data_IF_728446457767
#
_entry.id   IF_728446457767
#
_cell.length_a   1.000
_cell.length_b   1.000
_cell.length_c   1.000
_cell.angle_alpha   90.00
_cell.angle_beta   90.00
_cell.angle_gamma   90.00
#
_symmetry.space_group_name_H-M   'P 1'
#
loop_
_entity.id
_entity.type
_entity.pdbx_description
1 polymer ?
#
# COMPACT_ATOMS: atom_id res chain seq x y z
N UNK A 1 -6.25 14.48 13.11
CA UNK A 1 -6.85 14.50 11.76
C UNK A 1 -5.41 13.59 11.11
N UNK A 2 -4.94 12.29 10.57
CA UNK A 2 -4.21 12.15 9.94
C UNK A 2 -3.43 13.20 8.33
N UNK A 3 -2.51 13.41 8.13
CA UNK A 3 -2.03 13.98 7.14
C UNK A 3 -2.66 13.20 5.28
N UNK A 4 -3.25 13.39 4.77
CA UNK A 4 -2.86 12.97 3.58
C UNK A 4 -1.61 13.75 2.82
N UNK A 5 -1.19 13.15 2.03
CA UNK A 5 0.12 13.59 1.12
C UNK A 5 -0.37 13.23 0.16
N UNK A 6 0.09 13.86 -1.12
CA UNK A 6 -0.25 13.91 -2.73
C UNK A 6 -1.17 13.62 -3.38
N UNK A 7 -2.28 14.73 -2.33
CA UNK A 7 -3.73 14.55 -2.73
C UNK A 7 -3.53 16.19 -3.20
N UNK A 8 -3.85 15.95 -4.99
CA UNK A 8 -4.25 17.13 -5.68
C UNK A 8 -5.49 16.44 -6.64
N UNK A 9 -6.44 17.82 -6.66
CA UNK A 9 -7.45 17.44 -7.83
C UNK A 9 -7.22 17.06 -8.76
N UNK A 10 -5.67 16.43 -9.42
CA UNK A 10 -5.59 15.74 -10.38
C UNK A 10 -5.62 13.88 -9.90
N UNK A 11 -5.02 13.68 -8.60
CA UNK A 11 -4.95 12.29 -8.26
C UNK A 11 -6.40 12.37 -7.58
N UNK A 12 -7.32 13.41 -7.03
CA UNK A 12 -8.48 12.86 -6.53
C UNK A 12 -9.17 12.43 -7.59
N UNK A 13 -8.93 13.33 -9.28
CA UNK A 13 -9.71 13.03 -10.19
C UNK A 13 -9.92 11.05 -10.50
N UNK A 14 -8.33 10.79 -10.12
CA UNK A 14 -8.27 9.31 -10.78
C UNK A 14 -8.35 8.19 -9.95
N UNK A 15 -8.58 8.71 -8.19
CA UNK A 15 -9.03 7.86 -6.91
C UNK A 15 -10.22 7.30 -7.35
N UNK A 16 -10.20 5.87 -7.62
CA UNK A 16 -11.61 4.99 -7.53
C UNK A 16 -12.65 5.85 -6.22
N UNK A 17 -13.96 4.98 -6.32
CA UNK A 17 -15.02 5.17 -5.30
C UNK A 17 -14.54 4.57 -3.83
N UNK A 18 -13.91 3.55 -4.16
CA UNK A 18 -12.87 2.63 -3.12
C UNK A 18 -11.98 3.87 -2.44
N UNK A 19 -11.30 3.62 -3.04
CA UNK A 19 -10.08 4.94 -2.39
C UNK A 19 -10.21 5.85 -2.24
N UNK A 20 -11.29 6.79 -2.42
CA UNK A 20 -12.41 8.01 -1.97
C UNK A 20 -12.45 7.84 -0.46
N UNK A 21 -13.27 6.72 -0.29
CA UNK A 21 -13.76 6.71 0.87
C UNK A 21 -12.69 6.36 1.61
N UNK A 22 -11.92 5.27 1.04
CA UNK A 22 -10.78 5.36 2.30
C UNK A 22 -9.93 6.25 2.82
N UNK A 23 -9.63 7.41 1.90
CA UNK A 23 -8.87 8.25 1.98
C UNK A 23 -10.11 9.45 3.44
N UNK A 24 -11.09 9.58 3.06
CA UNK A 24 -12.01 10.33 3.82
C UNK A 24 -11.60 9.30 5.28
N UNK A 25 -11.52 8.12 5.48
CA UNK A 25 -11.85 7.65 7.07
C UNK A 25 -10.34 7.04 6.98
N UNK A 26 -8.93 7.28 6.15
CA UNK A 26 -7.69 7.55 7.05
C UNK A 26 -7.51 8.88 7.92
N UNK A 27 -8.06 9.93 6.91
CA UNK A 27 -8.09 11.30 7.54
C UNK A 27 -8.53 11.72 8.80
N UNK A 28 -10.26 11.40 8.94
CA UNK A 28 -10.47 11.33 9.92
C UNK A 28 -10.28 10.44 11.32
N UNK A 29 -10.11 9.32 10.78
CA UNK A 29 -10.02 8.41 12.31
C UNK A 29 -8.60 8.35 12.60
N UNK A 30 -7.76 8.35 11.99
CA UNK A 30 -6.64 8.38 12.29
C UNK A 30 -5.67 9.36 13.03
N UNK A 31 -4.48 9.02 13.74
CA UNK A 31 -4.02 9.80 14.60
C UNK A 31 -3.46 11.07 13.56
N UNK A 32 -2.85 12.20 14.29
CA UNK A 32 -2.19 13.10 13.51
C UNK A 32 -0.61 12.81 13.06
N UNK A 33 -0.53 11.91 13.92
CA UNK A 33 1.60 11.52 14.42
C UNK A 33 1.54 10.90 13.19
N UNK A 34 0.13 10.51 12.15
CA UNK A 34 0.14 8.91 11.04
C UNK A 34 0.41 10.05 9.49
N UNK A 35 1.20 9.14 8.91
CA UNK A 35 1.51 10.23 7.47
C UNK A 35 1.32 8.79 6.63
N UNK A 36 -0.14 9.44 5.94
CA UNK A 36 -0.54 8.73 5.01
C UNK A 36 -0.70 9.29 3.59
N UNK A 37 0.13 8.54 2.99
CA UNK A 37 0.89 8.57 1.15
C UNK A 37 -0.52 8.33 0.01
N UNK A 38 -0.63 8.41 -0.86
CA UNK A 38 -1.41 7.72 -1.98
C UNK A 38 -0.96 8.07 -3.00
N UNK A 39 -0.71 6.82 -3.74
CA UNK A 39 -0.27 6.65 -4.97
C UNK A 39 1.07 7.03 -5.52
N UNK A 40 2.02 6.62 -4.40
CA UNK A 40 3.70 6.72 -4.56
C UNK A 40 4.28 5.93 -4.97
N UNK A 41 5.35 5.52 -5.77
CA UNK A 41 6.44 4.85 -6.31
C UNK A 41 6.91 3.99 -4.70
N UNK A 42 7.33 3.11 -4.80
CA UNK A 42 8.33 2.15 -3.61
C UNK A 42 8.36 1.43 -4.41
N UNK A 43 10.21 0.94 -3.28
CA UNK A 43 10.97 0.11 -3.68
C UNK A 43 11.55 0.64 -5.13
N UNK A 44 12.36 -0.30 -5.67
CA UNK A 44 13.25 -0.18 -7.11
C UNK A 44 12.80 -0.38 -8.22
N UNK A 45 11.33 -1.26 -8.16
CA UNK A 45 10.38 -1.32 -9.00
C UNK A 45 9.34 -0.27 -9.52
N UNK A 46 9.38 0.28 -8.98
CA UNK A 46 8.53 1.76 -9.21
C UNK A 46 7.22 1.20 -9.48
N UNK A 47 6.86 0.79 -7.84
CA UNK A 47 5.41 -0.01 -8.03
C UNK A 47 4.14 1.01 -7.30
N UNK A 48 3.01 1.36 -7.70
CA UNK A 48 2.61 2.43 -7.19
C UNK A 48 1.16 1.44 -5.86
N UNK A 49 1.42 1.10 -4.62
CA UNK A 49 0.16 1.26 -3.84
C UNK A 49 -0.68 2.20 -3.80
N UNK A 50 -1.93 1.76 -3.47
CA UNK A 50 -2.65 2.59 -3.02
C UNK A 50 -2.57 3.60 -1.92
N UNK A 51 -2.27 3.50 -0.88
CA UNK A 51 -1.74 4.28 -0.12
C UNK A 51 -0.22 3.36 1.26
N UNK A 52 0.28 4.04 1.35
CA UNK A 52 1.71 3.95 2.30
C UNK A 52 1.04 4.79 3.94
N UNK A 53 1.34 3.95 4.78
CA UNK A 53 1.00 4.75 5.84
C UNK A 53 2.14 4.53 6.84
N UNK A 54 2.45 5.63 7.39
CA UNK A 54 3.62 5.31 8.44
C UNK A 54 2.41 5.48 9.89
N UNK A 55 2.42 4.27 10.88
CA UNK A 55 2.20 5.07 12.09
C UNK A 55 3.06 4.23 13.02
N UNK A 56 3.24 5.52 14.07
CA UNK A 56 4.34 5.25 15.29
C UNK A 56 3.87 4.09 15.75
N UNK A 57 2.29 3.43 16.16
CA UNK A 57 2.01 2.13 16.76
C UNK A 57 2.31 1.23 16.05
N UNK A 58 2.07 0.99 14.22
CA UNK A 58 1.98 -0.29 13.70
C UNK A 58 3.12 -0.04 12.21
N UNK A 59 4.11 1.13 12.30
CA UNK A 59 5.20 0.94 11.56
C UNK A 59 4.88 1.37 10.29
N UNK A 60 5.29 0.62 9.43
CA UNK A 60 5.29 1.14 7.51
C UNK A 60 4.04 -0.19 7.18
N UNK A 61 2.82 0.24 6.84
CA UNK A 61 1.37 -0.01 6.49
C UNK A 61 1.25 -0.05 5.05
N UNK A 62 1.55 -1.00 4.41
CA UNK A 62 0.82 -0.87 2.89
C UNK A 62 -0.80 -1.13 2.47
N UNK A 63 -1.40 -0.53 1.50
CA UNK A 63 -2.92 -0.50 1.76
C UNK A 63 -3.48 -0.36 -0.17
N UNK A 64 -4.11 -1.67 -0.14
CA UNK A 64 -4.70 -1.74 -1.03
C UNK A 64 -5.94 -2.13 -1.73
N UNK A 65 -6.87 -1.41 -2.08
CA UNK A 65 -8.12 -0.93 -2.32
C UNK A 65 -8.36 -1.56 -3.64
N UNK A 66 -9.66 -2.61 -3.36
CA UNK A 66 -10.50 -3.65 -4.46
C UNK A 66 -11.96 -3.13 -4.17
N UNK A 67 -12.29 -2.20 -5.46
CA UNK A 67 -14.19 -2.05 -5.41
C UNK A 67 -14.69 -2.91 -5.91
N UNK A 68 -14.32 -4.49 -5.49
CA UNK A 68 -15.10 -5.54 -5.86
C UNK A 68 -16.22 -5.93 -4.98
N UNK A 69 -17.13 -6.79 -5.84
CA UNK A 69 -18.10 -7.12 -5.10
C UNK A 69 -18.30 -8.74 -4.61
N UNK A 70 -18.96 -9.23 -3.77
CA UNK A 70 -18.83 -10.77 -3.57
C UNK A 70 -19.30 -11.32 -5.37
N UNK A 71 -20.47 -11.14 -5.95
CA UNK A 71 -21.36 -11.58 -7.43
C UNK A 71 -19.71 -11.11 -7.97
N UNK A 72 -19.03 -10.26 -8.17
CA UNK A 72 -17.74 -10.40 -8.86
C UNK A 72 -17.07 -11.54 -8.76
N UNK A 73 -16.54 -11.41 -7.15
CA UNK A 73 -15.90 -12.96 -6.93
C UNK A 73 -16.21 -13.93 -7.78
N UNK A 74 -15.60 -15.05 -8.65
CA UNK A 74 -15.45 -15.74 -9.60
C UNK A 74 -14.73 -17.31 -8.95
N UNK A 75 -13.24 -17.11 -8.44
CA UNK A 75 -12.34 -17.91 -7.64
C UNK A 75 -11.21 -16.84 -7.38
N UNK A 76 -11.04 -17.63 -5.89
CA UNK A 76 -9.82 -16.69 -5.31
C UNK A 76 -8.54 -18.07 -4.42
N UNK A 77 -7.59 -18.02 -4.79
CA UNK A 77 -6.50 -18.45 -4.15
C UNK A 77 -5.35 -17.29 -4.13
N UNK A 78 -4.57 -18.28 -2.83
CA UNK A 78 -3.62 -16.96 -2.64
C UNK A 78 -2.37 -16.44 -3.74
N UNK A 79 -2.52 -16.76 -4.74
CA UNK A 79 -1.51 -15.73 -5.95
C UNK A 79 -2.33 -15.04 -6.45
N UNK A 80 -3.82 -15.54 -6.90
CA UNK A 80 -4.68 -14.62 -8.07
C UNK A 80 -6.04 -14.76 -8.02
N UNK A 81 -6.61 -14.11 -7.96
CA UNK A 81 -8.06 -13.49 -7.74
C UNK A 81 -8.80 -13.80 -9.90
N UNK A 82 -9.68 -14.37 -9.25
CA UNK A 82 -10.52 -14.18 -10.75
C UNK A 82 -11.97 -13.83 -10.91
N UNK A 83 -11.77 -12.49 -11.54
CA UNK A 83 -13.35 -11.99 -11.64
C UNK A 83 -14.31 -11.96 -12.60
N UNK A 84 -15.68 -11.95 -12.20
CA UNK A 84 -16.33 -12.46 -13.58
C UNK A 84 -17.61 -11.15 -13.26
N UNK A 85 -17.38 -10.45 -14.64
CA UNK A 85 -18.02 -9.66 -14.63
C UNK A 85 -19.14 -9.02 -16.21
N UNK A 86 -19.89 -9.25 -16.46
CA UNK A 86 -21.31 -9.46 -17.67
C UNK A 86 -20.24 -10.65 -18.28
N UNK A 87 -20.05 -11.63 -17.61
CA UNK A 87 -20.15 -13.30 -18.82
C UNK A 87 -17.96 -12.79 -18.61
N UNK A 88 -17.31 -11.98 -18.68
CA UNK A 88 -16.33 -11.69 -18.72
C UNK A 88 -15.57 -12.45 -17.65
N UNK A 89 -14.25 -12.76 -17.50
CA UNK A 89 -13.72 -13.38 -16.86
C UNK A 89 -12.31 -12.71 -16.62
N UNK A 90 -11.90 -12.19 -16.11
CA UNK A 90 -10.33 -11.61 -15.71
C UNK A 90 -9.45 -11.99 -14.66
N UNK A 91 -8.30 -12.16 -14.82
CA UNK A 91 -7.63 -12.50 -13.78
C UNK A 91 -6.89 -11.43 -13.09
N UNK A 92 -6.70 -11.26 -11.44
CA UNK A 92 -5.72 -10.52 -11.12
C UNK A 92 -4.83 -10.90 -10.15
N UNK A 93 -3.58 -10.56 -9.66
CA UNK A 93 -2.72 -11.32 -8.52
C UNK A 93 -3.39 -10.69 -7.34
N UNK A 94 -3.46 -11.44 -6.52
CA UNK A 94 -4.18 -11.48 -5.13
C UNK A 94 -3.49 -10.35 -4.31
N UNK A 95 -4.25 -9.61 -3.65
CA UNK A 95 -3.97 -8.17 -3.16
C UNK A 95 -3.12 -8.33 -2.19
N UNK A 96 -3.56 -9.53 -1.49
CA UNK A 96 -2.33 -9.74 -0.11
C UNK A 96 -1.10 -10.22 -0.66
N UNK A 97 -1.07 -10.78 -1.91
CA UNK A 97 0.34 -10.61 -2.48
C UNK A 97 0.96 -9.65 -3.11
N UNK A 98 0.21 -8.68 -4.02
CA UNK A 98 0.62 -7.23 -4.39
C UNK A 98 1.18 -6.64 -3.00
N UNK A 99 0.47 -6.79 -2.25
CA UNK A 99 0.63 -5.59 -0.57
C UNK A 99 2.25 -6.32 -0.66
N UNK A 100 2.37 -7.63 -0.53
CA UNK A 100 3.50 -8.29 0.51
C UNK A 100 4.61 -7.70 -0.81
N UNK A 101 4.24 -8.16 -2.12
CA UNK A 101 5.57 -7.61 -2.85
C UNK A 101 5.70 -5.95 -2.48
N UNK A 102 5.02 -5.00 -2.09
CA UNK A 102 5.28 -3.84 -1.98
C UNK A 102 6.26 -3.17 -0.52
N UNK A 103 5.76 -4.14 0.45
CA UNK A 103 6.47 -4.38 1.67
C UNK A 103 8.15 -5.03 1.61
N UNK A 104 7.99 -6.04 0.56
CA UNK A 104 9.48 -6.44 0.49
C UNK A 104 10.21 -5.57 -0.07
N UNK A 105 9.94 -4.69 -1.42
CA UNK A 105 10.57 -4.60 -2.39
C UNK A 105 10.96 -2.66 -1.79
N UNK A 106 10.05 -2.16 -0.49
CA UNK A 106 10.34 -1.20 0.22
C UNK A 106 11.32 -1.37 1.29
N UNK A 107 11.16 -2.76 2.30
CA UNK A 107 12.04 -2.78 3.07
C UNK A 107 13.33 -3.23 2.51
N UNK A 108 13.36 -3.85 1.09
CA UNK A 108 15.31 -4.00 0.70
C UNK A 108 15.39 -2.81 0.20
N UNK A 109 14.95 -1.98 0.01
CA UNK A 109 15.17 -0.33 -0.87
C UNK A 109 15.77 1.06 0.50
N UNK A 110 14.74 0.81 1.69
CA UNK A 110 15.36 1.58 2.33
C UNK A 110 17.22 1.72 3.04
N UNK A 111 17.66 0.51 2.96
CA UNK A 111 18.84 0.70 3.77
C UNK A 111 19.68 1.27 2.82
N UNK A 112 19.73 1.60 1.57
CA UNK A 112 20.12 2.19 0.39
C UNK A 112 20.52 4.11 1.37
N UNK A 113 19.67 4.45 2.26
CA UNK A 113 19.73 5.63 3.43
C UNK A 113 20.64 5.00 4.63
N UNK A 114 21.55 5.80 4.64
CA UNK A 114 22.42 4.96 5.81
C UNK A 114 21.83 5.68 7.03
N UNK A 115 20.87 6.72 7.54
CA UNK A 115 20.12 6.87 8.29
C UNK A 115 18.93 5.55 8.78
N UNK A 116 18.43 4.95 7.78
CA UNK A 116 18.13 3.94 8.03
C UNK A 116 18.04 2.44 7.83
N UNK A 117 19.90 2.54 8.32
CA UNK A 117 20.50 0.93 8.20
C UNK A 117 20.93 1.08 9.41
N UNK A 118 21.08 -0.15 9.44
CA UNK A 118 22.15 -0.51 10.65
C UNK A 118 23.62 -0.55 10.19
N UNK A 119 24.27 -0.38 11.56
CA UNK A 119 25.96 0.18 10.93
C UNK A 119 26.44 -0.69 11.68
N UNK A 120 26.01 -1.26 12.82
CA UNK A 120 26.81 -2.25 13.55
C UNK A 120 25.72 -3.61 13.94
N UNK A 121 26.63 -4.68 14.31
CA UNK A 121 25.89 -5.90 15.17
C UNK A 121 25.55 -6.93 14.17
N UNK A 122 24.76 -8.22 14.31
CA UNK A 122 24.49 -9.14 13.78
C UNK A 122 23.64 -9.02 12.27
N UNK A 123 23.09 -7.53 12.10
CA UNK A 123 21.93 -7.15 10.99
C UNK A 123 22.45 -5.76 10.51
N UNK A 124 23.62 -5.71 10.81
CA UNK A 124 24.63 -4.41 9.79
C UNK A 124 24.14 -5.02 8.29
N UNK A 125 23.64 -3.62 7.66
CA UNK A 125 23.33 -3.72 6.23
C UNK A 125 21.70 -3.86 6.27
N UNK A 126 20.88 -4.15 7.49
CA UNK A 126 19.65 -3.98 7.05
C UNK A 126 19.32 -3.03 7.28
N UNK A 127 17.79 -3.19 7.36
CA UNK A 127 16.85 -2.16 7.81
C UNK A 127 16.62 -1.54 9.25
N UNK A 128 17.21 -0.84 9.77
CA UNK A 128 16.90 -0.26 11.36
C UNK A 128 15.57 -0.07 11.62
N UNK A 129 14.41 -0.93 11.84
CA UNK A 129 13.88 -1.55 12.93
C UNK A 129 13.32 -1.12 14.20
N UNK A 130 13.82 -0.27 14.80
CA UNK A 130 14.26 0.12 16.13
C UNK A 130 13.36 -1.11 16.87
#
# INVERSE_FOLDING_TARGET
>A
MAKLINISGVTEERMTAGEKRVASRLEAFMSNECLVWYDIPVGRKNRHPDFVIIDPENGLVFLEVKDWTVHTLHQVNHEQVILETNGILKSEINPLVQVRRYACDTVNALPANPCLRQNDGQYKGRLNLA
#
